data_IF_864416770108
#
_entry.id   IF_864416770108
#
_cell.length_a   1.000
_cell.length_b   1.000
_cell.length_c   1.000
_cell.angle_alpha   90.00
_cell.angle_beta   90.00
_cell.angle_gamma   90.00
#
_symmetry.space_group_name_H-M   'P 1'
#
loop_
_entity.id
_entity.type
_entity.pdbx_description
1 polymer ?
#
# COMPACT_ATOMS: atom_id res chain seq x y z
N UNK A 1 14.55 31.46 72.87
CA UNK A 1 14.44 30.32 73.46
C UNK A 1 14.00 29.31 72.54
N UNK A 2 14.34 28.11 71.83
CA UNK A 2 13.75 27.13 71.48
C UNK A 2 12.58 26.62 71.83
N UNK A 3 11.62 25.82 71.95
CA UNK A 3 11.72 24.73 70.06
C UNK A 3 9.97 24.57 69.51
N UNK A 4 10.90 23.63 68.23
CA UNK A 4 9.89 22.34 67.82
C UNK A 4 8.63 22.05 67.01
N UNK A 5 8.78 22.09 66.01
CA UNK A 5 8.45 20.95 65.64
C UNK A 5 6.70 20.76 65.60
N UNK A 6 5.90 20.73 63.96
CA UNK A 6 5.09 19.31 63.26
C UNK A 6 4.10 19.93 63.14
N UNK A 7 3.79 19.35 61.85
CA UNK A 7 2.89 19.32 61.12
C UNK A 7 1.97 20.24 59.96
N UNK A 8 2.54 20.58 58.99
CA UNK A 8 1.85 21.21 57.89
C UNK A 8 1.58 20.73 56.81
N UNK A 9 0.95 19.78 56.13
CA UNK A 9 -0.08 19.58 55.13
C UNK A 9 0.57 19.96 54.25
N UNK A 10 0.08 18.43 53.56
CA UNK A 10 -0.20 17.99 52.00
C UNK A 10 -0.96 19.11 51.49
N UNK A 11 -0.38 20.00 50.68
CA UNK A 11 -1.28 20.73 49.53
C UNK A 11 0.34 21.42 48.78
N UNK A 12 -0.23 20.63 47.22
CA UNK A 12 -0.03 21.47 46.01
C UNK A 12 2.00 21.02 46.06
N UNK A 13 2.49 20.39 45.16
CA UNK A 13 2.43 20.97 43.76
C UNK A 13 2.35 19.41 42.83
N UNK A 14 0.85 19.53 42.09
CA UNK A 14 1.02 18.54 40.83
C UNK A 14 2.08 18.61 39.86
N UNK A 15 3.26 17.81 39.71
CA UNK A 15 3.90 17.32 38.40
C UNK A 15 4.29 18.34 37.67
N UNK A 16 5.38 19.14 38.03
CA UNK A 16 6.29 19.59 37.23
C UNK A 16 7.36 18.70 36.27
N UNK A 17 6.92 18.08 35.01
CA UNK A 17 7.31 17.50 34.05
C UNK A 17 6.57 17.08 33.04
N UNK A 18 5.82 18.39 32.34
CA UNK A 18 5.57 19.18 30.97
C UNK A 18 6.26 20.28 30.31
N UNK A 19 7.73 19.90 29.59
CA UNK A 19 8.79 20.75 29.14
C UNK A 19 9.52 20.26 28.12
N UNK A 20 9.19 19.23 27.25
CA UNK A 20 10.31 19.14 26.15
C UNK A 20 8.44 19.40 24.43
N UNK A 21 8.85 19.93 24.15
CA UNK A 21 7.75 20.51 22.97
C UNK A 21 8.35 19.47 21.68
N UNK A 22 9.77 18.98 21.72
CA UNK A 22 10.65 18.50 20.40
C UNK A 22 10.89 16.78 20.57
N UNK A 23 9.90 16.16 20.68
CA UNK A 23 9.94 14.53 19.99
C UNK A 23 8.81 14.20 20.02
N UNK A 24 7.88 14.41 18.72
CA UNK A 24 7.01 13.67 18.13
C UNK A 24 7.12 13.85 16.84
N UNK A 25 8.33 13.51 16.07
CA UNK A 25 8.65 12.76 14.94
C UNK A 25 7.46 11.91 14.63
N UNK A 26 6.67 12.06 13.57
CA UNK A 26 6.19 10.98 13.20
C UNK A 26 7.11 9.51 12.43
N UNK A 27 7.40 8.41 12.75
CA UNK A 27 7.77 7.51 12.69
C UNK A 27 6.58 6.63 11.40
N UNK A 28 6.70 7.44 10.26
CA UNK A 28 6.10 6.76 8.83
C UNK A 28 7.04 5.46 8.96
N UNK A 29 5.88 4.48 8.59
CA UNK A 29 6.39 2.85 7.87
C UNK A 29 6.92 3.39 6.99
N UNK A 30 8.43 3.59 6.92
CA UNK A 30 9.19 3.25 5.63
C UNK A 30 9.31 2.82 5.09
N UNK A 31 8.59 2.23 3.79
CA UNK A 31 8.90 1.40 2.38
C UNK A 31 10.54 1.58 2.87
N UNK A 32 11.27 1.21 3.10
CA UNK A 32 12.82 0.29 2.74
C UNK A 32 13.20 0.35 1.71
N UNK A 33 13.49 1.05 0.69
CA UNK A 33 13.97 1.11 -0.72
C UNK A 33 15.77 1.14 -0.20
N UNK A 34 15.93 -0.34 -0.34
CA UNK A 34 17.28 -0.37 -0.12
C UNK A 34 18.48 0.32 -1.01
N UNK A 35 19.07 1.36 -1.22
CA UNK A 35 20.17 2.06 -2.06
C UNK A 35 21.11 0.52 -2.07
N UNK A 36 20.31 -0.38 -3.30
CA UNK A 36 21.47 -1.22 -3.31
C UNK A 36 21.93 -1.70 -4.83
N UNK A 37 23.02 -1.37 -5.15
CA UNK A 37 23.97 -1.11 -6.67
C UNK A 37 22.94 -0.82 -8.01
N UNK A 38 23.00 0.21 -8.50
CA UNK A 38 22.75 1.12 -9.51
C UNK A 38 23.10 -0.47 -10.91
N UNK A 39 21.85 -0.19 -11.00
CA UNK A 39 21.81 -1.40 -12.43
C UNK A 39 21.68 -0.50 -14.16
N UNK A 40 22.62 -0.16 -14.45
CA UNK A 40 22.36 0.27 -15.98
C UNK A 40 21.79 -0.87 -16.09
N UNK A 41 20.15 -0.73 -16.77
CA UNK A 41 19.52 -1.93 -17.71
C UNK A 41 18.32 -2.54 -16.52
N UNK A 42 18.06 -1.97 -15.12
CA UNK A 42 17.84 -2.53 -14.23
C UNK A 42 15.81 -1.96 -14.68
N UNK A 43 15.73 -0.86 -15.38
CA UNK A 43 13.90 -0.52 -14.96
C UNK A 43 13.51 -1.42 -16.03
N UNK A 44 14.11 -2.05 -17.00
CA UNK A 44 12.99 -3.19 -18.01
C UNK A 44 12.35 -3.98 -16.68
N UNK A 45 13.55 -4.95 -16.09
CA UNK A 45 13.46 -5.36 -14.89
C UNK A 45 12.51 -5.72 -13.76
N UNK A 46 12.46 -4.35 -13.43
CA UNK A 46 11.42 -3.70 -12.52
C UNK A 46 10.19 -3.39 -12.73
N UNK A 47 9.88 -2.94 -14.03
CA UNK A 47 8.68 -2.92 -15.10
C UNK A 47 8.35 -4.09 -14.97
N UNK A 48 8.86 -5.57 -15.31
CA UNK A 48 8.27 -6.50 -15.64
C UNK A 48 7.66 -7.61 -14.37
N UNK A 49 8.51 -7.14 -13.38
CA UNK A 49 8.46 -8.11 -12.43
C UNK A 49 7.10 -7.29 -11.17
N UNK A 50 7.05 -6.13 -11.56
CA UNK A 50 5.84 -5.19 -11.35
C UNK A 50 4.72 -5.55 -12.00
N UNK A 51 4.98 -5.91 -13.58
CA UNK A 51 3.76 -6.49 -14.57
C UNK A 51 3.07 -7.82 -14.17
N UNK A 52 3.95 -8.58 -13.91
CA UNK A 52 3.42 -10.19 -13.18
C UNK A 52 2.76 -9.82 -12.01
N UNK A 53 3.51 -9.08 -11.15
CA UNK A 53 2.87 -9.18 -10.02
C UNK A 53 1.23 -8.55 -9.76
N UNK A 54 1.26 -7.64 -11.17
CA UNK A 54 -0.01 -7.20 -11.14
C UNK A 54 -1.20 -7.73 -11.99
N UNK A 55 -0.63 -8.96 -13.01
CA UNK A 55 -1.13 -9.67 -13.62
C UNK A 55 -2.02 -10.63 -12.88
N UNK A 56 -0.82 -10.92 -11.78
CA UNK A 56 -1.56 -12.25 -10.82
C UNK A 56 -2.77 -11.72 -9.83
N UNK A 57 -2.48 -10.28 -9.53
CA UNK A 57 -3.43 -9.34 -8.74
C UNK A 57 -5.01 -9.25 -9.05
N UNK A 58 -5.03 -8.87 -10.88
CA UNK A 58 -6.23 -9.26 -12.13
C UNK A 58 -6.68 -10.51 -11.97
N UNK A 59 -5.77 -11.60 -11.63
CA UNK A 59 -6.59 -13.20 -11.82
C UNK A 59 -6.82 -13.46 -10.46
N UNK A 60 -6.70 -12.67 -9.48
CA UNK A 60 -7.46 -12.73 -8.43
C UNK A 60 -8.71 -11.78 -8.34
N UNK A 61 -8.80 -10.90 -8.50
CA UNK A 61 -9.88 -9.45 -9.00
C UNK A 61 -10.86 -10.27 -9.74
N UNK A 62 -10.68 -11.12 -10.94
CA UNK A 62 -11.54 -11.84 -11.13
C UNK A 62 -12.06 -13.24 -11.09
N UNK A 63 -10.91 -14.24 -10.50
CA UNK A 63 -11.72 -15.03 -9.72
C UNK A 63 -12.88 -14.66 -8.42
N UNK A 64 -12.22 -13.32 -7.72
CA UNK A 64 -13.12 -12.78 -6.34
C UNK A 64 -14.62 -12.46 -7.54
N UNK A 65 -14.45 -11.72 -8.04
CA UNK A 65 -15.90 -11.23 -8.89
C UNK A 65 -16.45 -12.52 -9.53
N UNK A 66 -16.21 -13.57 -9.87
CA UNK A 66 -16.76 -14.93 -10.63
C UNK A 66 -17.75 -15.13 -9.67
N UNK A 67 -16.28 -15.98 -8.56
CA UNK A 67 -17.00 -16.31 -6.76
C UNK A 67 -18.14 -15.35 -6.56
N UNK A 68 -18.15 -13.85 -6.43
CA UNK A 68 -19.00 -13.08 -5.92
C UNK A 68 -20.38 -13.11 -6.41
N UNK A 69 -20.46 -13.54 -7.74
CA UNK A 69 -21.66 -13.33 -8.70
C UNK A 69 -22.39 -14.47 -8.75
N UNK A 70 -21.09 -15.55 -8.50
CA UNK A 70 -21.98 -17.46 -8.44
C UNK A 70 -22.41 -17.46 -6.92
N UNK A 71 -21.88 -16.73 -5.63
CA UNK A 71 -22.02 -16.49 -4.67
C UNK A 71 -23.80 -15.69 -4.63
N UNK A 72 -24.25 -14.55 -5.44
CA UNK A 72 -25.21 -13.68 -5.55
C UNK A 72 -26.17 -14.54 -6.50
N UNK A 73 -26.11 -15.15 -7.59
CA UNK A 73 -26.74 -16.14 -8.12
C UNK A 73 -27.32 -17.03 -7.50
N UNK A 74 -26.90 -17.81 -6.66
CA UNK A 74 -27.05 -18.77 -5.84
C UNK A 74 -28.05 -18.38 -4.58
N UNK A 75 -28.54 -17.26 -4.74
CA UNK A 75 -29.05 -16.74 -2.72
C UNK A 75 -28.23 -16.56 -1.58
N UNK A 76 -26.65 -17.26 -1.77
CA UNK A 76 -25.71 -16.90 -0.23
C UNK A 76 -25.07 -15.62 -0.23
N UNK A 77 -25.35 -14.72 -1.45
CA UNK A 77 -24.96 -13.24 -1.10
C UNK A 77 -26.24 -12.30 -1.52
N UNK A 78 -26.69 -11.09 -1.17
CA UNK A 78 -27.81 -10.01 -1.06
C UNK A 78 -27.03 -8.93 -1.79
N UNK A 79 -25.46 -8.87 -1.80
CA UNK A 79 -24.72 -7.76 -2.09
C UNK A 79 -24.58 -7.71 -3.63
N UNK A 80 -25.64 -7.09 -4.00
CA UNK A 80 -25.73 -7.05 -5.61
C UNK A 80 -24.20 -6.12 -5.57
N UNK A 81 -24.49 -4.68 -4.98
CA UNK A 81 -23.65 -3.60 -5.15
C UNK A 81 -22.30 -3.88 -5.33
N UNK A 82 -21.57 -4.89 -4.43
CA UNK A 82 -20.71 -5.52 -4.00
C UNK A 82 -19.98 -6.25 -5.09
N UNK A 83 -20.68 -6.95 -6.04
CA UNK A 83 -20.87 -7.95 -6.75
C UNK A 83 -20.20 -7.01 -8.63
N UNK A 84 -20.89 -6.13 -8.39
CA UNK A 84 -20.80 -4.89 -9.73
C UNK A 84 -19.90 -4.62 -9.23
N UNK A 85 -19.31 -3.56 -8.10
CA UNK A 85 -17.69 -3.00 -7.97
C UNK A 85 -17.09 -4.20 -8.08
N UNK A 86 -16.88 -5.45 -7.63
CA UNK A 86 -15.99 -6.13 -7.86
C UNK A 86 -15.08 -6.55 -9.00
N UNK A 87 -16.64 -6.82 -10.10
CA UNK A 87 -16.65 -6.55 -11.81
C UNK A 87 -16.03 -5.75 -12.12
N UNK A 88 -16.52 -4.73 -12.01
CA UNK A 88 -16.32 -3.28 -13.08
C UNK A 88 -14.50 -3.10 -12.44
N UNK A 89 -13.90 -3.17 -11.41
CA UNK A 89 -12.20 -3.64 -10.91
C UNK A 89 -11.80 -4.13 -11.66
N UNK A 90 -12.41 -5.28 -11.94
CA UNK A 90 -11.87 -6.35 -12.68
C UNK A 90 -11.80 -6.20 -13.88
N UNK A 91 -12.46 -5.43 -14.72
CA UNK A 91 -12.66 -5.36 -16.07
C UNK A 91 -11.47 -3.83 -16.37
N UNK A 92 -11.77 -3.15 -15.27
CA UNK A 92 -10.85 -1.51 -15.59
C UNK A 92 -9.64 -1.95 -15.15
N UNK A 93 -8.84 -3.15 -14.26
CA UNK A 93 -7.67 -3.31 -14.04
C UNK A 93 -7.43 -4.33 -15.51
N UNK A 94 -7.99 -5.42 -16.16
CA UNK A 94 -7.51 -5.95 -17.11
C UNK A 94 -7.18 -5.06 -18.53
N UNK A 95 -8.29 -4.43 -18.47
CA UNK A 95 -7.96 -2.97 -19.96
C UNK A 95 -7.05 -2.43 -19.27
N UNK A 96 -6.63 -2.12 -18.18
CA UNK A 96 -4.92 -1.50 -18.39
C UNK A 96 -3.93 -2.18 -18.65
N UNK A 97 -3.87 -3.78 -17.85
CA UNK A 97 -3.40 -4.67 -18.47
C UNK A 97 -2.87 -4.98 -19.55
N UNK A 98 -3.69 -4.81 -20.84
CA UNK A 98 -3.87 -5.19 -21.75
C UNK A 98 -3.11 -3.89 -22.51
N UNK A 99 -3.50 -2.59 -22.20
CA UNK A 99 -2.83 -1.03 -22.54
C UNK A 99 -1.61 -1.28 -21.89
N UNK A 100 -0.98 -1.80 -21.33
CA UNK A 100 0.36 -2.25 -20.80
C UNK A 100 1.21 -3.27 -21.79
N UNK A 101 0.33 -4.25 -21.78
CA UNK A 101 0.79 -5.32 -22.88
C UNK A 101 1.37 -4.83 -24.37
N UNK A 102 0.57 -3.83 -24.90
CA UNK A 102 0.53 -3.11 -26.31
C UNK A 102 2.03 -2.65 -25.82
N UNK A 103 2.00 -2.03 -25.02
CA UNK A 103 3.22 -0.58 -24.86
C UNK A 103 4.64 -1.31 -24.30
N UNK A 104 4.72 -2.38 -24.18
CA UNK A 104 5.65 -3.01 -23.70
C UNK A 104 6.26 -3.94 -24.83
N UNK A 105 5.67 -4.54 -25.54
CA UNK A 105 5.82 -4.69 -26.91
C UNK A 105 6.61 -3.97 -27.70
N UNK A 106 5.63 -2.80 -27.77
CA UNK A 106 6.48 -1.33 -28.51
C UNK A 106 7.96 -0.90 -28.16
N UNK A 107 8.01 -0.90 -26.64
CA UNK A 107 9.39 -0.48 -26.29
C UNK A 107 9.92 -1.68 -26.25
N UNK A 108 10.14 -3.19 -26.07
CA UNK A 108 10.54 -4.40 -26.92
C UNK A 108 11.05 -4.07 -28.11
N UNK A 109 10.62 -3.55 -29.39
CA UNK A 109 10.53 -3.19 -30.67
C UNK A 109 11.90 -2.50 -30.65
N UNK A 110 11.63 -0.94 -29.69
CA UNK A 110 12.06 0.19 -29.85
C UNK A 110 13.63 -0.51 -29.32
N UNK A 111 13.64 -0.65 -28.37
CA UNK A 111 15.03 -1.21 -27.20
C UNK A 111 15.92 -2.13 -28.81
N UNK A 112 15.06 -2.69 -29.44
CA UNK A 112 15.85 -3.81 -30.44
C UNK A 112 16.24 -2.84 -31.59
N UNK A 113 15.45 -2.04 -31.74
CA UNK A 113 15.86 -0.46 -33.49
C UNK A 113 17.57 -0.06 -32.50
N UNK A 114 17.74 0.63 -31.47
CA UNK A 114 18.08 1.01 -31.02
C UNK A 114 20.04 -0.20 -31.19
N UNK A 115 19.92 -1.14 -31.53
CA UNK A 115 20.56 -2.01 -31.05
C UNK A 115 21.53 -2.17 -32.63
N UNK A 116 21.41 -1.81 -33.71
CA UNK A 116 21.30 -1.92 -34.75
C UNK A 116 22.14 -0.95 -35.74
#
# INVERSE_FOLDING_TARGET
MQPQAGQESSMTDPIGLIHDPTAIAPKLPGHSVAPGKGVPGGFQQELLDQLKTQISQVNQLQQDADKATEDLAAGRRDDLEGVMIATEKADTAFKLLLSLRNKMMDAYDEVKQIRV
#
